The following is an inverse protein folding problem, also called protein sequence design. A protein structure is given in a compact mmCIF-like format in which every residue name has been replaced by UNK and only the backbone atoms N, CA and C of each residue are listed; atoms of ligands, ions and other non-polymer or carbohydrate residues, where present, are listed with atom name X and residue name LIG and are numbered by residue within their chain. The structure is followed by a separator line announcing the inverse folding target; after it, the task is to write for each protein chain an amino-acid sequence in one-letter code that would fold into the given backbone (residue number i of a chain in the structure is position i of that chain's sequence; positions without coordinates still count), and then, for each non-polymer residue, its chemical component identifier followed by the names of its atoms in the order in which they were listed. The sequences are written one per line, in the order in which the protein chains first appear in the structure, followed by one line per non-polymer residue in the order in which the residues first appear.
data_IF_222886393390
#
_entry.id   IF_222886393390
#
_cell.length_a   1.000
_cell.length_b   1.000
_cell.length_c   1.000
_cell.angle_alpha   90.00
_cell.angle_beta   90.00
_cell.angle_gamma   90.00
#
_symmetry.space_group_name_H-M   'P 1'
#
loop_
_entity.id
_entity.type
_entity.pdbx_description
1 polymer ?
#
# COMPACT_ATOMS: atom_id res chain seq x y z
N UNK A 1 -22.20 80.39 -1.82
CA UNK A 1 -21.51 79.72 -1.61
C UNK A 1 -21.76 78.28 -1.39
N UNK A 2 -22.01 77.73 -3.23
CA UNK A 2 -22.16 76.38 -3.31
C UNK A 2 -20.89 75.10 -3.08
N UNK A 3 -20.40 74.40 -1.88
CA UNK A 3 -19.65 73.76 -2.02
C UNK A 3 -20.01 72.41 -2.73
N UNK A 4 -19.12 71.99 -3.87
CA UNK A 4 -19.10 71.12 -4.65
C UNK A 4 -18.49 69.67 -4.11
N UNK A 5 -19.16 68.56 -4.01
CA UNK A 5 -18.65 66.95 -3.74
C UNK A 5 -17.64 67.06 -4.72
N UNK A 6 -16.60 66.06 -4.92
CA UNK A 6 -15.58 65.47 -5.32
C UNK A 6 -15.56 64.25 -4.89
N UNK A 7 -16.33 62.72 -5.70
CA UNK A 7 -16.05 61.56 -4.82
C UNK A 7 -15.12 60.96 -6.10
N UNK A 8 -13.80 60.64 -5.40
CA UNK A 8 -12.72 59.90 -6.12
C UNK A 8 -13.07 58.21 -6.14
N UNK A 9 -13.93 58.27 -7.11
CA UNK A 9 -14.14 56.31 -7.43
C UNK A 9 -12.79 55.95 -7.83
N UNK A 10 -12.20 54.94 -7.14
CA UNK A 10 -10.95 54.54 -7.81
C UNK A 10 -11.91 52.93 -8.24
N UNK A 11 -11.49 52.64 -9.98
CA UNK A 11 -11.77 51.49 -10.18
C UNK A 11 -10.97 50.36 -9.77
N UNK A 12 -11.07 49.12 -9.60
CA UNK A 12 -10.14 48.07 -9.46
C UNK A 12 -10.39 47.15 -10.45
N UNK A 13 -9.37 47.43 -11.90
CA UNK A 13 -9.50 46.22 -12.28
C UNK A 13 -8.91 44.72 -11.39
N UNK A 14 -9.92 43.84 -11.58
CA UNK A 14 -9.42 42.52 -11.33
C UNK A 14 -9.08 42.07 -12.23
N UNK A 15 -7.42 41.36 -12.34
CA UNK A 15 -7.20 40.95 -13.25
C UNK A 15 -6.75 39.03 -13.23
N UNK A 16 -7.87 38.50 -13.80
CA UNK A 16 -7.87 37.38 -13.43
C UNK A 16 -6.78 36.52 -13.96
N UNK A 17 -5.49 36.48 -12.79
CA UNK A 17 -4.39 35.34 -13.87
C UNK A 17 -5.24 34.16 -13.53
N UNK A 18 -5.28 33.34 -15.01
CA UNK A 18 -5.51 31.86 -15.03
C UNK A 18 -4.23 31.24 -14.97
N UNK A 19 -4.31 30.97 -13.90
CA UNK A 19 -2.99 30.13 -13.42
C UNK A 19 -3.11 28.52 -14.10
N UNK A 20 -2.49 29.01 -15.22
CA UNK A 20 -2.22 27.10 -15.48
C UNK A 20 -1.29 26.41 -14.48
N UNK A 21 -2.14 25.76 -13.73
CA UNK A 21 -2.19 25.06 -12.55
C UNK A 21 -0.83 24.13 -13.49
N UNK A 22 0.48 23.30 -13.00
CA UNK A 22 0.97 22.63 -13.36
C UNK A 22 0.33 21.09 -13.45
N UNK A 23 0.65 20.29 -14.55
CA UNK A 23 -0.68 19.76 -14.39
C UNK A 23 -0.21 18.04 -14.14
N UNK A 24 0.12 18.19 -12.26
CA UNK A 24 0.16 16.73 -11.75
C UNK A 24 -0.27 16.11 -12.00
N UNK A 25 0.95 14.80 -13.00
CA UNK A 25 -0.06 13.83 -12.89
C UNK A 25 -0.07 13.41 -11.70
N UNK A 26 -1.49 13.37 -10.79
CA UNK A 26 -1.84 13.14 -9.95
C UNK A 26 -2.27 11.48 -10.06
N UNK A 27 -1.52 10.82 -8.92
CA UNK A 27 -2.11 9.20 -9.61
C UNK A 27 -3.31 9.82 -9.56
N UNK A 28 -4.65 9.28 -10.63
CA UNK A 28 -5.85 9.88 -10.58
C UNK A 28 -6.96 8.99 -9.98
N UNK A 29 -6.22 7.59 -9.24
CA UNK A 29 -6.88 7.17 -7.90
C UNK A 29 -6.74 7.49 -6.20
N UNK A 30 -5.72 8.50 -6.47
CA UNK A 30 -5.51 9.32 -4.74
C UNK A 30 -6.18 10.27 -4.17
N UNK A 31 -7.31 9.78 -4.70
CA UNK A 31 -8.52 10.89 -3.99
C UNK A 31 -8.11 12.04 -3.80
N UNK A 32 -6.74 13.05 -4.13
CA UNK A 32 -6.33 14.10 -4.45
C UNK A 32 -5.63 14.34 -2.86
N UNK A 33 -5.11 13.23 -2.05
CA UNK A 33 -4.25 13.92 -0.51
C UNK A 33 -2.76 13.65 -1.35
N UNK A 34 -2.16 13.66 -1.82
CA UNK A 34 -1.27 14.39 -2.30
C UNK A 34 -0.54 15.54 -3.12
N UNK A 35 -2.02 16.00 -3.75
CA UNK A 35 -2.18 17.29 -3.91
C UNK A 35 -2.51 17.98 -2.60
N UNK A 36 -3.26 17.53 -1.31
CA UNK A 36 -2.84 18.36 -0.42
C UNK A 36 -2.29 18.43 0.32
N UNK A 37 -0.91 16.95 0.53
CA UNK A 37 0.60 17.00 1.11
C UNK A 37 1.20 18.40 0.75
N UNK A 38 1.28 18.60 -0.82
CA UNK A 38 1.75 19.21 -1.78
C UNK A 38 1.36 20.81 -1.29
N UNK A 39 0.33 20.64 -1.31
CA UNK A 39 -0.39 22.19 -0.49
C UNK A 39 0.06 23.20 0.66
N UNK A 40 -0.26 21.71 1.84
CA UNK A 40 0.00 22.07 3.31
C UNK A 40 2.03 22.30 3.52
N UNK A 41 2.92 21.92 2.73
CA UNK A 41 4.22 21.83 2.05
C UNK A 41 4.47 23.39 1.39
N UNK A 42 3.49 23.60 0.59
CA UNK A 42 3.81 25.08 -0.15
C UNK A 42 3.46 25.86 0.96
N UNK A 43 2.41 25.76 2.42
CA UNK A 43 1.86 26.80 2.73
C UNK A 43 3.15 27.07 4.25
N UNK A 44 4.07 25.88 4.18
CA UNK A 44 4.74 26.07 5.22
C UNK A 44 6.19 26.85 4.77
N UNK A 45 6.92 27.48 6.40
CA UNK A 45 8.10 28.09 5.72
C UNK A 45 9.22 27.71 5.36
N UNK A 46 10.16 28.40 4.58
CA UNK A 46 11.41 27.73 4.38
C UNK A 46 11.59 26.90 3.48
N UNK A 47 10.36 26.11 2.69
CA UNK A 47 9.93 25.23 1.59
C UNK A 47 10.89 25.32 0.60
N UNK A 48 11.07 26.03 -0.05
CA UNK A 48 12.29 26.03 -0.74
C UNK A 48 13.76 25.94 -0.24
N UNK A 49 14.58 26.04 0.69
CA UNK A 49 15.32 26.17 1.09
C UNK A 49 15.29 24.80 1.98
N UNK A 50 14.94 24.42 2.76
CA UNK A 50 14.52 23.29 3.43
C UNK A 50 13.29 22.72 3.76
N UNK A 51 13.39 22.07 2.23
CA UNK A 51 11.97 21.30 2.13
C UNK A 51 10.93 20.47 3.50
N UNK A 52 12.29 19.46 3.57
CA UNK A 52 12.69 18.25 4.72
C UNK A 52 12.51 18.75 6.08
N UNK A 53 12.24 20.19 6.45
CA UNK A 53 12.06 20.78 8.18
C UNK A 53 10.63 20.40 7.49
N UNK A 54 9.30 20.17 6.89
CA UNK A 54 8.14 20.29 6.96
C UNK A 54 7.73 18.78 6.76
N UNK A 55 7.03 17.43 7.45
CA UNK A 55 6.16 17.12 7.23
C UNK A 55 5.71 16.14 6.04
N UNK A 56 5.12 17.59 5.95
CA UNK A 56 4.13 17.82 4.56
C UNK A 56 5.00 17.82 3.18
N UNK A 57 5.85 17.67 3.01
CA UNK A 57 7.01 17.69 2.40
C UNK A 57 7.71 16.29 1.91
N UNK A 58 7.72 15.70 2.92
CA UNK A 58 8.43 14.84 3.07
C UNK A 58 7.56 13.39 2.71
N UNK A 59 6.03 13.25 3.30
CA UNK A 59 4.82 12.57 3.00
C UNK A 59 4.73 12.69 1.18
N UNK A 60 4.77 14.25 0.90
CA UNK A 60 4.20 14.27 -0.67
C UNK A 60 5.49 13.84 -1.26
N UNK A 61 6.35 14.39 -1.21
CA UNK A 61 7.68 13.92 -2.30
C UNK A 61 7.63 12.14 -2.19
N UNK A 62 7.11 11.42 -1.43
CA UNK A 62 7.17 9.76 -1.93
C UNK A 62 5.95 9.49 -2.21
N UNK A 63 4.57 10.22 -2.17
CA UNK A 63 3.50 10.29 -2.95
C UNK A 63 3.44 10.31 -4.37
N UNK A 64 4.31 11.05 -4.41
CA UNK A 64 4.37 11.69 -6.08
C UNK A 64 4.72 10.92 -7.08
N UNK A 65 4.01 10.63 -8.23
CA UNK A 65 4.08 9.83 -9.44
C UNK A 65 5.18 9.66 -9.85
N UNK A 66 6.09 8.74 -11.14
CA UNK A 66 6.62 8.82 -11.84
C UNK A 66 7.77 8.04 -11.18
N UNK A 67 9.44 8.43 -12.50
CA UNK A 67 10.48 7.29 -12.56
C UNK A 67 11.04 8.15 -11.12
N UNK A 68 10.73 9.41 -11.10
CA UNK A 68 12.00 10.35 -9.66
C UNK A 68 10.84 10.96 -9.21
N UNK A 69 10.32 10.55 -7.70
CA UNK A 69 9.48 11.29 -7.65
C UNK A 69 10.12 12.35 -6.34
N UNK A 70 10.53 12.68 -6.25
CA UNK A 70 11.31 13.56 -5.22
C UNK A 70 11.50 14.54 -5.59
N UNK A 71 12.63 14.42 -7.01
CA UNK A 71 12.39 15.74 -7.75
C UNK A 71 11.33 16.30 -8.44
N UNK A 72 10.66 15.21 -9.01
CA UNK A 72 9.26 15.51 -9.22
C UNK A 72 8.22 16.01 -8.57
N UNK A 73 8.14 16.04 -6.95
CA UNK A 73 7.61 16.75 -6.21
C UNK A 73 8.41 18.52 -5.85
N UNK A 74 9.78 18.36 -5.74
CA UNK A 74 10.43 19.81 -5.61
C UNK A 74 10.33 20.27 -7.20
N UNK A 75 10.10 20.18 -7.97
CA UNK A 75 9.50 20.52 -8.97
C UNK A 75 8.03 21.25 -8.88
N UNK A 76 7.08 20.64 -8.93
CA UNK A 76 5.81 21.06 -8.26
C UNK A 76 5.38 22.10 -7.06
N UNK A 77 6.44 21.34 -6.31
CA UNK A 77 6.63 22.84 -4.83
C UNK A 77 7.16 24.37 -5.70
N UNK A 78 7.79 24.43 -6.46
CA UNK A 78 8.73 25.55 -6.93
C UNK A 78 7.30 26.24 -7.90
N UNK A 79 6.62 25.27 -8.69
CA UNK A 79 5.83 25.60 -9.16
C UNK A 79 4.44 26.78 -8.74
N UNK A 80 4.17 25.44 -7.38
CA UNK A 80 3.14 26.10 -6.56
C UNK A 80 3.90 27.29 -5.93
N UNK A 81 4.74 27.61 -5.86
CA UNK A 81 5.33 29.20 -5.08
C UNK A 81 5.98 29.94 -6.18
N UNK A 82 5.30 29.68 -7.59
CA UNK A 82 5.77 30.54 -8.53
C UNK A 82 7.03 30.98 -8.26
N UNK A 83 7.97 29.86 -8.60
CA UNK A 83 9.24 29.92 -9.11
C UNK A 83 9.86 29.35 -10.06
N UNK A 84 10.84 30.03 -11.05
CA UNK A 84 11.34 29.17 -11.92
C UNK A 84 12.64 27.79 -11.76
N UNK A 85 13.02 27.85 -10.43
CA UNK A 85 14.06 26.95 -10.02
C UNK A 85 13.48 26.12 -8.94
N UNK A 86 13.13 24.62 -9.42
CA UNK A 86 13.55 23.84 -8.16
C UNK A 86 14.53 23.24 -7.74
N UNK A 87 14.27 23.25 -6.46
CA UNK A 87 15.75 22.77 -5.68
C UNK A 87 16.18 20.96 -6.17
N UNK A 88 17.06 20.88 -6.84
CA UNK A 88 17.49 19.25 -6.68
C UNK A 88 17.46 19.19 -5.73
N UNK A 89 16.89 17.39 -5.34
CA UNK A 89 17.01 16.69 -3.87
C UNK A 89 18.41 16.53 -3.56
N UNK A 90 19.55 16.40 -4.43
CA UNK A 90 20.77 16.52 -4.34
C UNK A 90 21.33 17.71 -3.38
N UNK A 91 21.08 18.68 -3.53
CA UNK A 91 21.22 19.87 -3.04
C UNK A 91 20.46 20.24 -2.00
N UNK A 92 19.24 19.55 -1.64
CA UNK A 92 18.72 20.04 -0.65
C UNK A 92 19.24 19.77 0.72
N UNK A 93 19.10 20.43 1.79
CA UNK A 93 19.31 20.13 3.30
C UNK A 93 18.76 18.58 3.05
N UNK A 94 20.02 17.71 3.98
CA UNK A 94 18.99 16.48 4.22
C UNK A 94 17.63 16.40 5.30
N UNK A 95 16.95 15.23 5.31
CA UNK A 95 16.07 15.55 6.69
C UNK A 95 16.74 15.16 7.74
N UNK A 96 16.55 15.93 8.79
CA UNK A 96 17.29 15.98 10.13
C UNK A 96 16.55 15.44 10.79
N UNK A 97 17.78 14.66 12.09
CA UNK A 97 17.04 13.86 13.03
C UNK A 97 16.06 14.08 14.04
N UNK A 98 15.53 15.49 14.02
CA UNK A 98 14.59 15.78 14.38
C UNK A 98 13.19 15.63 13.81
N UNK A 99 13.42 16.06 12.49
CA UNK A 99 11.98 15.71 11.82
C UNK A 99 11.95 14.13 11.81
N UNK A 100 13.15 13.47 11.67
CA UNK A 100 12.74 11.53 11.36
C UNK A 100 12.48 11.56 12.77
N UNK A 101 12.50 11.96 14.38
CA UNK A 101 12.42 11.59 15.07
C UNK A 101 10.63 11.88 15.71
N UNK A 102 10.24 12.96 15.12
CA UNK A 102 9.01 13.56 15.17
C UNK A 102 8.00 13.00 14.28
N UNK A 103 8.37 11.51 13.33
CA UNK A 103 7.70 10.54 12.62
C UNK A 103 7.79 9.07 13.12
N UNK A 104 9.06 8.86 13.95
CA UNK A 104 9.43 7.34 14.81
C UNK A 104 9.13 7.64 15.89
N UNK A 105 8.07 6.48 16.51
CA UNK A 105 7.86 6.22 17.74
C UNK A 105 8.85 5.85 18.95
N UNK A 106 9.61 5.71 18.22
CA UNK A 106 11.35 4.74 18.90
C UNK A 106 12.61 6.09 18.29
N UNK A 107 12.40 6.64 17.92
CA UNK A 107 13.60 7.53 17.17
C UNK A 107 14.81 6.65 16.45
N UNK A 108 14.41 5.42 16.26
CA UNK A 108 15.43 4.51 16.06
C UNK A 108 14.81 4.30 14.20
N UNK A 109 14.24 3.73 13.97
CA UNK A 109 13.34 3.11 12.65
C UNK A 109 11.71 4.21 12.18
N UNK A 110 11.94 4.12 11.36
CA UNK A 110 10.00 4.28 10.58
C UNK A 110 9.82 3.07 10.20
N UNK A 111 8.46 2.66 11.31
CA UNK A 111 7.86 1.72 10.59
C UNK A 111 6.68 2.39 9.60
N UNK A 112 5.92 1.20 8.75
CA UNK A 112 5.12 1.10 8.28
C UNK A 112 4.11 1.71 8.76
N UNK A 113 3.53 1.83 10.22
CA UNK A 113 2.49 2.14 10.81
C UNK A 113 2.74 3.88 10.83
N UNK A 114 4.25 4.51 11.30
CA UNK A 114 4.87 5.40 11.56
C UNK A 114 4.52 6.29 10.30
N UNK A 115 4.75 5.54 9.39
CA UNK A 115 4.62 6.48 8.19
C UNK A 115 2.86 6.74 7.66
N UNK A 116 2.01 5.58 8.11
CA UNK A 116 0.49 5.98 7.58
C UNK A 116 0.59 6.96 9.03
N UNK A 117 0.91 6.48 10.08
CA UNK A 117 -0.13 7.94 11.15
C UNK A 117 0.10 9.09 10.80
N UNK A 118 2.00 9.44 10.54
CA UNK A 118 2.31 10.88 9.82
C UNK A 118 1.82 11.18 8.45
N UNK A 119 1.11 10.54 7.30
CA UNK A 119 0.33 11.01 6.45
C UNK A 119 -0.74 11.32 7.21
N UNK A 120 -2.00 10.26 7.78
CA UNK A 120 -3.02 10.82 8.30
C UNK A 120 -2.78 11.90 9.29
N UNK A 121 -2.18 11.99 10.29
CA UNK A 121 -2.18 13.17 11.19
C UNK A 121 -1.49 14.50 10.58
N UNK A 122 -0.61 14.62 9.22
CA UNK A 122 -0.66 15.50 8.73
C UNK A 122 -2.02 16.20 7.74
N UNK A 123 -2.57 15.14 7.29
CA UNK A 123 -3.77 15.18 6.58
C UNK A 123 -5.02 15.93 7.61
N UNK A 124 -4.92 15.26 8.65
CA UNK A 124 -5.88 16.15 9.55
C UNK A 124 -5.72 17.55 10.20
N UNK A 125 -4.64 18.11 9.89
CA UNK A 125 -4.61 19.58 10.36
C UNK A 125 -5.00 20.67 9.05
N UNK A 126 -5.59 19.41 7.61
CA UNK A 126 -6.66 20.57 6.67
C UNK A 126 -7.92 20.06 6.86
N UNK A 127 -8.33 18.86 7.80
CA UNK A 127 -9.20 17.73 7.50
C UNK A 127 -9.21 17.18 6.04
N UNK A 128 -8.68 16.49 5.99
CA UNK A 128 -8.55 15.57 4.80
C UNK A 128 -8.09 16.36 3.86
N UNK A 129 -8.04 15.74 2.13
CA UNK A 129 -8.61 14.40 2.09
C UNK A 129 -8.04 12.92 2.39
N UNK A 130 -8.65 12.09 2.99
CA UNK A 130 -7.90 10.98 3.49
C UNK A 130 -8.05 9.86 2.70
N UNK A 131 -6.81 9.77 2.45
CA UNK A 131 -6.86 8.52 1.68
C UNK A 131 -6.88 6.81 2.18
N UNK A 132 -7.54 5.83 1.02
CA UNK A 132 -7.46 4.93 1.68
C UNK A 132 -5.88 4.40 1.98
N UNK A 133 -5.87 3.64 3.20
CA UNK A 133 -4.48 3.22 3.96
C UNK A 133 -3.17 2.68 2.69
N UNK A 134 -4.20 2.13 2.07
CA UNK A 134 -3.03 1.03 1.16
C UNK A 134 -2.33 1.99 0.23
N UNK A 135 -2.92 3.36 -0.60
CA UNK A 135 -2.44 4.05 -0.96
C UNK A 135 -0.82 4.73 -0.20
N UNK A 136 -0.91 4.67 1.01
CA UNK A 136 -0.29 5.37 1.91
C UNK A 136 1.46 4.12 2.29
N UNK A 137 0.69 2.96 2.26
CA UNK A 137 1.58 1.58 2.15
C UNK A 137 1.97 1.66 1.39
N UNK A 138 1.54 2.07 -0.04
CA UNK A 138 2.27 1.42 -1.45
C UNK A 138 3.57 2.87 -1.64
N UNK A 139 3.14 3.49 -1.10
CA UNK A 139 4.76 4.74 -0.95
C UNK A 139 5.22 4.71 -0.26
N UNK A 140 5.39 4.26 1.32
CA UNK A 140 6.10 3.60 2.07
C UNK A 140 6.78 2.45 1.78
N UNK A 141 5.96 1.68 1.36
CA UNK A 141 7.09 0.21 0.14
C UNK A 141 7.73 0.96 -0.99
N UNK A 142 7.41 1.64 -1.68
CA UNK A 142 8.37 2.82 -2.34
C UNK A 142 10.09 3.03 -1.88
N UNK A 143 9.43 3.88 -0.21
CA UNK A 143 11.13 3.79 0.55
C UNK A 143 11.92 2.65 1.19
N UNK A 144 10.71 1.94 1.65
CA UNK A 144 11.38 1.09 1.72
C UNK A 144 12.08 -0.35 0.78
N UNK A 145 11.85 -0.47 -0.72
CA UNK A 145 12.15 -0.65 -1.41
C UNK A 145 13.53 0.01 -1.79
N UNK A 146 13.41 1.09 -1.96
CA UNK A 146 14.57 2.14 -2.49
C UNK A 146 15.91 1.99 -1.49
N UNK A 147 15.39 2.04 -0.06
CA UNK A 147 16.65 1.72 0.77
C UNK A 147 16.89 0.61 0.91
N UNK A 148 16.06 -1.06 0.73
CA UNK A 148 16.55 -1.84 0.98
C UNK A 148 16.09 -2.65 1.95
N UNK A 149 15.28 -2.35 2.48
CA UNK A 149 14.42 -2.48 3.84
C UNK A 149 13.03 -2.83 3.61
N UNK A 150 12.91 -3.91 3.10
CA UNK A 150 11.44 -4.27 2.77
C UNK A 150 11.15 -5.43 3.56
N UNK A 151 11.63 -6.10 4.53
CA UNK A 151 11.17 -7.13 5.31
C UNK A 151 11.77 -6.43 6.71
N UNK A 152 11.90 -5.67 7.09
CA UNK A 152 13.00 -5.15 8.08
C UNK A 152 12.07 -4.44 9.81
N UNK A 153 12.32 -4.19 10.55
CA UNK A 153 11.73 -3.59 11.42
C UNK A 153 11.32 -2.07 10.93
N UNK A 154 11.67 -1.16 9.96
CA UNK A 154 11.63 0.14 9.47
C UNK A 154 13.07 0.22 9.04
N UNK A 155 12.92 1.81 8.57
CA UNK A 155 13.70 2.58 7.77
C UNK A 155 14.36 2.80 8.53
N UNK A 156 16.06 2.97 9.19
CA UNK A 156 16.44 4.01 10.60
C UNK A 156 16.82 4.96 9.42
N UNK A 157 17.38 6.23 10.08
CA UNK A 157 17.71 7.27 10.16
C UNK A 157 18.28 7.76 8.58
N UNK A 158 19.43 7.50 8.53
CA UNK A 158 20.42 7.41 7.50
C UNK A 158 19.77 7.01 6.08
N UNK A 159 18.75 5.73 6.32
CA UNK A 159 18.18 4.98 4.66
C UNK A 159 17.54 6.06 4.32
N UNK A 160 16.24 6.45 5.08
CA UNK A 160 15.13 6.76 5.18
C UNK A 160 15.85 8.73 5.11
N UNK A 161 17.02 9.37 5.30
CA UNK A 161 17.45 11.06 4.53
C UNK A 161 18.10 10.53 3.13
N UNK A 162 18.50 9.53 3.04
CA UNK A 162 19.56 9.33 2.20
C UNK A 162 18.64 8.87 0.80
N UNK A 163 17.11 8.03 0.79
CA UNK A 163 15.76 8.10 0.45
C UNK A 163 15.85 9.81 -0.61
N UNK A 164 15.48 10.74 -0.01
CA UNK A 164 15.22 11.86 0.07
C UNK A 164 16.09 12.86 -0.64
N UNK A 165 16.91 12.65 -0.50
CA UNK A 165 18.51 13.49 -1.19
C UNK A 165 19.27 12.55 -2.31
N UNK A 166 18.54 11.21 -2.39
CA UNK A 166 19.51 10.41 -3.80
C UNK A 166 18.21 10.03 -4.50
N UNK A 167 17.17 9.28 -3.93
CA UNK A 167 16.21 8.70 -4.29
C UNK A 167 16.56 8.79 -6.09
N UNK A 168 16.18 10.28 -6.16
CA UNK A 168 15.84 10.94 -7.46
C UNK A 168 17.38 11.04 -8.92
N UNK A 169 18.43 10.23 -8.41
CA UNK A 169 19.80 10.15 -8.88
C UNK A 169 20.58 9.02 -8.88
N UNK A 170 19.89 8.56 -8.08
CA UNK A 170 20.63 7.41 -8.03
C UNK A 170 19.85 6.12 -7.56
N UNK A 171 19.64 5.11 -8.76
CA UNK A 171 18.89 4.04 -8.09
C UNK A 171 19.48 2.67 -7.27
N UNK A 172 18.27 2.27 -6.89
CA UNK A 172 18.25 1.62 -5.49
C UNK A 172 18.68 -0.19 -6.07
N UNK A 173 19.90 -0.22 -5.05
CA UNK A 173 20.08 -1.92 -5.27
C UNK A 173 18.36 -2.88 -5.00
N UNK A 174 17.26 -1.97 -4.90
CA UNK A 174 16.40 -2.92 -4.66
C UNK A 174 16.15 -3.47 -3.25
N UNK A 175 14.94 -4.56 -2.96
CA UNK A 175 14.89 -5.47 -2.60
C UNK A 175 15.30 -6.74 -3.18
N UNK A 176 16.39 -7.44 -2.58
CA UNK A 176 16.58 -8.86 -3.44
C UNK A 176 15.65 -9.20 -3.23
N UNK A 177 15.11 -9.58 -4.60
CA UNK A 177 14.18 -11.28 -4.49
C UNK A 177 14.81 -12.15 -4.25
N UNK A 178 14.65 -12.90 -3.13
CA UNK A 178 15.67 -14.00 -2.67
C UNK A 178 15.15 -15.11 -3.38
N UNK A 179 15.71 -14.67 -4.53
CA UNK A 179 15.74 -16.09 -6.07
C UNK A 179 16.02 -17.20 -4.92
N UNK A 180 15.26 -17.94 -3.89
CA UNK A 180 15.93 -18.57 -3.76
C UNK A 180 15.79 -19.69 -4.60
N UNK A 181 17.39 -20.33 -4.81
CA UNK A 181 17.61 -21.29 -5.59
C UNK A 181 16.64 -22.74 -5.42
N UNK A 182 14.98 -22.36 -6.13
CA UNK A 182 14.06 -23.61 -6.11
C UNK A 182 14.95 -24.46 -6.93
N UNK A 183 15.10 -25.55 -6.44
CA UNK A 183 14.90 -27.00 -7.77
C UNK A 183 14.29 -26.58 -9.29
N UNK A 184 14.61 -26.80 -10.60
CA UNK A 184 14.00 -26.26 -11.65
C UNK A 184 12.54 -26.79 -11.20
N UNK A 185 11.55 -26.24 -11.25
CA UNK A 185 10.01 -27.02 -11.46
C UNK A 185 9.94 -27.27 -13.00
N UNK A 186 10.13 -28.52 -13.08
CA UNK A 186 9.31 -29.33 -14.58
C UNK A 186 8.46 -29.19 -14.82
N UNK A 187 8.26 -27.86 -14.95
CA UNK A 187 6.64 -27.45 -15.40
C UNK A 187 6.33 -26.13 -15.42
N UNK A 188 5.83 -25.58 -16.95
CA UNK A 188 5.32 -24.10 -16.67
C UNK A 188 4.42 -24.35 -15.66
N UNK A 189 4.68 -22.76 -15.05
CA UNK A 189 3.67 -22.57 -13.51
C UNK A 189 2.06 -22.27 -14.12
N UNK A 190 1.73 -23.01 -13.69
CA UNK A 190 0.27 -22.93 -13.72
C UNK A 190 -0.04 -21.56 -13.16
N UNK A 191 -0.56 -20.80 -14.31
CA UNK A 191 -1.41 -19.54 -14.08
C UNK A 191 -2.74 -19.86 -13.74
N UNK A 192 -3.15 -19.39 -12.15
CA UNK A 192 -4.18 -19.39 -11.73
C UNK A 192 -5.25 -18.17 -11.65
N UNK A 193 -4.10 -17.46 -12.45
CA UNK A 193 -5.29 -15.96 -12.20
C UNK A 193 -4.73 -14.94 -13.35
N UNK A 194 -5.14 -13.66 -13.99
CA UNK A 194 -4.51 -12.85 -14.38
C UNK A 194 -3.26 -12.02 -13.71
N UNK A 195 -3.75 -12.41 -12.11
CA UNK A 195 -2.93 -11.43 -11.90
C UNK A 195 -1.90 -11.99 -11.14
N UNK A 196 -0.69 -11.62 -11.63
CA UNK A 196 0.54 -12.04 -11.18
C UNK A 196 1.04 -12.27 -10.21
N UNK A 197 0.52 -11.33 -9.01
CA UNK A 197 0.80 -11.13 -6.91
C UNK A 197 -0.05 -12.44 -6.38
N UNK A 198 -1.58 -13.09 -7.61
CA UNK A 198 -2.26 -14.05 -6.88
C UNK A 198 -1.47 -15.37 -7.29
N UNK A 199 -0.96 -15.33 -8.87
CA UNK A 199 -0.14 -16.48 -9.32
C UNK A 199 1.13 -16.73 -8.27
N UNK A 200 1.51 -15.92 -7.78
CA UNK A 200 2.83 -15.80 -6.66
C UNK A 200 2.56 -16.24 -5.48
N UNK A 201 1.40 -16.21 -4.94
CA UNK A 201 0.54 -16.76 -3.98
C UNK A 201 0.44 -18.13 -4.22
N UNK A 202 -0.23 -18.67 -5.27
CA UNK A 202 -0.29 -20.45 -5.40
C UNK A 202 0.73 -21.01 -5.38
N UNK A 203 1.93 -20.05 -6.45
CA UNK A 203 2.81 -21.09 -6.59
C UNK A 203 3.83 -21.20 -5.45
N UNK A 204 3.32 -20.63 -4.44
CA UNK A 204 4.38 -20.49 -3.25
C UNK A 204 3.11 -21.69 -1.79
N UNK A 205 1.95 -21.57 -2.17
CA UNK A 205 1.18 -22.36 -1.61
C UNK A 205 1.52 -23.97 -2.19
N UNK A 206 1.86 -23.98 -3.90
CA UNK A 206 1.95 -25.27 -4.17
C UNK A 206 3.49 -25.84 -3.93
N UNK A 207 4.42 -24.89 -3.13
CA UNK A 207 5.30 -24.90 -2.40
C UNK A 207 5.16 -25.37 -1.25
N UNK A 208 4.87 -24.98 -0.50
CA UNK A 208 4.88 -25.37 0.75
C UNK A 208 3.66 -26.31 1.32
N UNK A 209 2.58 -26.65 0.48
CA UNK A 209 1.43 -27.59 0.92
C UNK A 209 2.08 -29.45 1.13
N UNK A 210 1.81 -30.04 1.22
CA UNK A 210 1.87 -31.22 1.51
C UNK A 210 1.07 -31.71 0.14
N UNK A 211 2.01 -32.88 0.06
CA UNK A 211 1.50 -34.15 -1.28
C UNK A 211 -0.23 -34.74 -1.35
N UNK A 212 -0.89 -34.62 -0.08
CA UNK A 212 -2.38 -34.97 -0.30
C UNK A 212 -3.02 -33.35 -0.23
N UNK A 213 -2.31 -32.54 -0.23
CA UNK A 213 -2.93 -30.85 0.14
C UNK A 213 -3.64 -30.93 1.86
N UNK A 214 -3.41 -31.81 2.67
CA UNK A 214 -4.08 -31.89 3.68
C UNK A 214 -3.07 -30.77 4.59
N UNK A 215 -4.58 -29.54 5.67
CA UNK A 215 -3.72 -28.99 6.62
C UNK A 215 -3.71 -27.56 5.38
N UNK A 216 -3.62 -27.21 4.36
CA UNK A 216 -3.86 -26.32 3.29
C UNK A 216 -3.62 -24.76 4.28
N UNK A 217 -4.44 -24.93 5.26
CA UNK A 217 -4.86 -23.39 5.93
C UNK A 217 -3.59 -23.19 6.74
N UNK A 218 -2.89 -23.91 6.92
CA UNK A 218 -1.44 -23.44 8.49
C UNK A 218 -0.31 -22.90 7.26
N UNK A 219 -0.71 -22.35 6.20
CA UNK A 219 0.16 -21.67 5.59
C UNK A 219 -0.50 -20.41 4.60
N UNK A 220 0.02 -19.53 5.16
CA UNK A 220 -0.70 -17.73 4.86
C UNK A 220 -0.58 -17.91 2.95
N UNK A 221 -0.14 -18.72 2.51
CA UNK A 221 0.08 -18.50 1.09
C UNK A 221 -0.80 -19.28 0.31
N UNK A 222 -1.69 -20.21 1.00
CA UNK A 222 -2.65 -21.19 0.73
C UNK A 222 -3.73 -20.05 1.03
N UNK A 223 -3.79 -19.66 2.26
CA UNK A 223 -4.95 -18.74 2.25
C UNK A 223 -5.18 -17.78 1.47
N UNK A 224 -4.15 -16.72 1.58
CA UNK A 224 -4.20 -15.91 0.34
C UNK A 224 -4.48 -16.28 -1.04
N UNK A 225 -3.68 -17.03 -1.88
CA UNK A 225 -3.84 -17.70 -3.19
C UNK A 225 -5.63 -18.35 -2.72
N UNK A 226 -5.85 -18.62 -2.39
CA UNK A 226 -7.24 -19.08 -2.06
C UNK A 226 -8.30 -17.80 -2.21
N UNK A 227 -8.13 -16.50 -1.37
CA UNK A 227 -8.88 -15.62 -1.41
C UNK A 227 -8.46 -14.71 -2.71
N UNK A 228 -7.74 -15.15 -3.79
CA UNK A 228 -7.34 -14.18 -4.74
C UNK A 228 -8.01 -15.35 -6.20
N UNK A 229 -7.97 -16.32 -5.72
CA UNK A 229 -8.16 -17.92 -6.68
C UNK A 229 -9.82 -16.97 -7.67
N UNK A 230 -9.99 -17.64 -8.65
CA UNK A 230 -10.64 -17.01 -9.74
C UNK A 230 -12.13 -17.74 -9.18
N UNK A 231 -13.15 -18.01 -10.15
CA UNK A 231 -14.59 -19.07 -10.92
C UNK A 231 -15.52 -18.93 -9.61
N UNK A 232 -16.75 -20.07 -9.63
CA UNK A 232 -17.69 -19.95 -8.72
C UNK A 232 -17.09 -20.49 -7.46
N UNK A 233 -16.74 -21.38 -7.43
CA UNK A 233 -15.97 -22.01 -6.20
C UNK A 233 -14.37 -21.62 -5.75
N UNK A 234 -13.73 -20.34 -5.15
CA UNK A 234 -12.70 -20.41 -5.28
C UNK A 234 -11.67 -21.33 -4.18
N UNK A 235 -12.36 -21.72 -3.25
CA UNK A 235 -11.58 -22.00 -2.28
C UNK A 235 -11.45 -23.59 -2.67
N UNK A 236 -12.61 -24.57 -3.20
CA UNK A 236 -12.37 -25.41 -3.53
C UNK A 236 -11.56 -25.96 -5.21
N UNK A 237 -11.53 -24.84 -5.23
CA UNK A 237 -11.06 -24.52 -6.89
C UNK A 237 -9.44 -24.53 -6.78
N UNK A 238 -9.29 -23.67 -5.71
CA UNK A 238 -7.26 -23.87 -5.46
C UNK A 238 -6.88 -25.11 -5.40
N UNK A 239 -7.81 -25.54 -3.94
CA UNK A 239 -7.44 -26.96 -3.26
C UNK A 239 -7.18 -27.91 -4.78
N UNK A 240 -7.97 -28.10 -5.72
CA UNK A 240 -8.34 -29.53 -6.41
C UNK A 240 -6.54 -28.60 -7.67
N UNK A 241 -6.52 -27.46 -7.97
CA UNK A 241 -5.54 -27.04 -8.59
C UNK A 241 -4.06 -27.24 -8.06
N UNK A 242 -3.77 -27.24 -7.06
CA UNK A 242 -2.64 -27.33 -5.85
C UNK A 242 -2.77 -28.82 -6.15
N UNK A 243 -3.74 -29.49 -5.63
CA UNK A 243 -3.46 -31.24 -5.76
C UNK A 243 -3.31 -31.83 -7.08
N UNK A 244 -3.82 -31.15 -8.27
CA UNK A 244 -3.32 -31.50 -9.59
C UNK A 244 -1.46 -31.03 -9.56
N UNK A 245 -1.51 -29.78 -9.13
CA UNK A 245 0.23 -29.17 -9.22
C UNK A 245 0.92 -30.22 -8.41
N UNK A 246 0.98 -30.94 -7.63
CA UNK A 246 1.27 -31.74 -6.72
C UNK A 246 1.58 -33.22 -7.49
N UNK A 247 1.20 -33.78 -8.68
CA UNK A 247 0.35 -34.86 -9.12
C UNK A 247 -0.28 -35.43 -8.93
N UNK A 248 -1.18 -34.91 -7.51
CA UNK A 248 -2.29 -36.05 -7.15
C UNK A 248 -2.86 -36.86 -8.50
N UNK A 249 -3.41 -37.78 -8.04
CA UNK A 249 -4.10 -38.78 -8.88
C UNK A 249 -5.26 -39.48 -8.15
N UNK A 250 -6.63 -39.10 -8.82
CA UNK A 250 -7.54 -39.05 -8.05
C UNK A 250 -8.86 -37.84 -7.32
N UNK A 251 -9.73 -38.11 -6.38
CA UNK A 251 -10.81 -37.37 -6.09
C UNK A 251 -9.52 -36.04 -5.55
N UNK A 252 -9.45 -34.77 -5.26
CA UNK A 252 -8.84 -33.82 -5.10
C UNK A 252 -9.53 -33.37 -3.82
N UNK A 253 -8.98 -33.45 -2.40
CA UNK A 253 -9.47 -32.81 -1.28
C UNK A 253 -10.68 -31.43 -0.92
N UNK A 254 -11.51 -31.36 -0.63
CA UNK A 254 -12.53 -30.39 -0.54
C UNK A 254 -12.63 -29.22 1.09
N UNK A 255 -12.82 -28.61 0.57
CA UNK A 255 -12.35 -27.56 1.99
C UNK A 255 -13.20 -28.24 3.34
N UNK A 256 -14.46 -28.77 2.81
CA UNK A 256 -15.15 -29.03 4.22
C UNK A 256 -14.49 -30.28 4.68
N UNK A 257 -13.56 -30.82 4.06
CA UNK A 257 -12.65 -31.90 4.56
C UNK A 257 -11.63 -31.55 5.25
N UNK A 258 -10.70 -30.09 4.85
CA UNK A 258 -10.24 -29.64 5.41
C UNK A 258 -10.15 -29.29 6.67
N UNK A 259 -8.97 -29.67 7.46
CA UNK A 259 -8.79 -28.66 8.51
C UNK A 259 -8.96 -27.20 8.72
N UNK A 260 -9.54 -27.13 9.50
CA UNK A 260 -10.34 -25.94 9.75
C UNK A 260 -9.53 -24.92 10.19
N UNK A 261 -9.48 -23.08 9.77
CA UNK A 261 -8.30 -22.53 10.18
C UNK A 261 -8.25 -22.27 10.99
N UNK A 262 -7.08 -22.43 11.69
CA UNK A 262 -6.75 -22.11 13.15
C UNK A 262 -6.87 -20.51 13.71
N UNK A 263 -7.23 -20.59 15.00
CA UNK A 263 -7.52 -19.48 15.88
C UNK A 263 -5.62 -18.65 16.09
N UNK A 264 -4.61 -19.77 15.71
CA UNK A 264 -3.42 -19.22 15.82
C UNK A 264 -2.89 -18.81 14.76
N UNK A 265 -3.49 -19.48 13.21
CA UNK A 265 -2.65 -18.70 11.92
C UNK A 265 -3.50 -17.47 11.97
N UNK A 266 -4.93 -16.93 12.32
CA UNK A 266 -5.06 -16.08 12.66
C UNK A 266 -5.10 -15.12 13.03
N UNK A 267 -4.79 -14.86 14.73
CA UNK A 267 -3.87 -14.11 15.28
C UNK A 267 -2.46 -13.61 14.83
N UNK A 268 -1.73 -14.83 13.86
CA UNK A 268 -0.94 -13.88 13.00
C UNK A 268 -1.07 -12.36 12.35
N UNK A 269 -2.20 -12.43 11.71
CA UNK A 269 -3.12 -11.52 10.81
C UNK A 269 -3.54 -10.50 11.57
N UNK A 270 -4.41 -11.01 12.45
CA UNK A 270 -5.21 -9.97 13.25
C UNK A 270 -4.19 -9.06 14.34
N UNK A 271 -4.99 -7.53 14.13
CA UNK A 271 -4.60 -6.86 15.03
C UNK A 271 -5.03 -7.20 16.69
N UNK A 272 -6.13 -6.90 16.46
CA UNK A 272 -7.30 -7.61 17.93
C UNK A 272 -7.28 -8.92 18.69
N UNK A 273 -6.99 -9.74 17.88
CA UNK A 273 -6.87 -10.96 18.46
C UNK A 273 -7.85 -12.02 18.60
N UNK A 274 -9.39 -11.16 17.50
CA UNK A 274 -10.11 -11.53 17.32
C UNK A 274 -11.18 -11.34 16.34
N UNK A 275 -11.12 -10.08 15.35
CA UNK A 275 -11.05 -10.47 14.08
C UNK A 275 -10.02 -9.81 12.81
N UNK A 276 -10.40 -10.04 11.96
CA UNK A 276 -9.87 -10.33 10.55
C UNK A 276 -10.57 -8.43 10.30
N UNK A 277 -9.50 -7.09 10.16
CA UNK A 277 -10.14 -6.47 9.23
C UNK A 277 -9.54 -6.53 7.55
N UNK A 278 -10.19 -5.77 7.15
CA UNK A 278 -9.42 -5.13 5.31
C UNK A 278 -8.22 -5.23 6.03
N UNK A 279 -7.70 -3.81 6.54
CA UNK A 279 -6.71 -3.49 6.75
C UNK A 279 -5.37 -5.06 7.40
N UNK A 280 -5.92 -5.33 8.11
CA UNK A 280 -5.11 -7.06 8.15
C UNK A 280 -5.05 -7.94 7.36
N UNK A 281 -6.15 -7.86 6.42
CA UNK A 281 -5.84 -8.90 5.50
C UNK A 281 -4.47 -8.11 4.02
N UNK A 282 -4.88 -6.79 4.15
CA UNK A 282 -4.14 -6.09 2.92
C UNK A 282 -2.56 -6.19 3.72
N UNK A 283 -2.26 -5.85 4.54
CA UNK A 283 -1.29 -5.96 5.44
C UNK A 283 -0.06 -7.21 5.64
N UNK A 284 -1.04 -8.40 5.50
CA UNK A 284 -1.22 -9.58 5.59
C UNK A 284 -0.32 -10.01 4.11
N UNK A 285 -1.20 -9.90 3.22
CA UNK A 285 -0.99 -10.41 1.95
C UNK A 285 -0.07 -9.51 1.46
N UNK A 286 0.42 -8.23 1.54
CA UNK A 286 1.76 -7.75 0.89
C UNK A 286 2.62 -7.76 1.69
N UNK A 287 2.58 -8.36 3.21
CA UNK A 287 3.40 -8.49 4.33
C UNK A 287 4.36 -9.99 3.64
N UNK A 288 3.78 -11.51 3.35
CA UNK A 288 3.88 -12.21 2.66
C UNK A 288 4.35 -11.52 1.07
N UNK A 289 3.93 -10.98 0.26
CA UNK A 289 4.66 -11.17 -0.97
C UNK A 289 5.39 -10.60 -0.49
N UNK A 290 5.97 -8.99 0.13
CA UNK A 290 7.15 -8.73 0.42
C UNK A 290 8.52 -9.37 1.04
N UNK A 291 7.82 -10.55 1.50
CA UNK A 291 8.94 -11.39 1.61
C UNK A 291 8.95 -12.53 0.48
N UNK A 292 8.27 -12.78 -0.37
CA UNK A 292 8.47 -13.36 -1.36
C UNK A 292 9.07 -12.49 -2.51
N UNK A 293 9.52 -10.91 -2.63
CA UNK A 293 9.98 -10.43 -3.24
C UNK A 293 8.97 -9.60 -4.66
N UNK A 294 8.17 -9.78 -4.21
CA UNK A 294 6.49 -9.38 -5.24
C UNK A 294 6.08 -10.75 -6.00
N UNK A 295 5.21 -10.08 -7.50
CA UNK A 295 4.88 -8.92 -7.72
C UNK A 295 3.82 -8.19 -6.46
N UNK A 296 3.86 -7.06 -6.95
CA UNK A 296 2.84 -5.82 -6.13
C UNK A 296 1.67 -5.63 -6.91
N UNK A 297 0.50 -6.24 -6.68
CA UNK A 297 -0.89 -5.72 -6.93
C UNK A 297 -1.02 -4.65 -6.70
N UNK A 298 -2.26 -3.92 -7.23
CA UNK A 298 -2.98 -2.20 -7.00
C UNK A 298 -3.57 -3.16 -5.27
N UNK A 299 -3.31 -2.43 -4.54
CA UNK A 299 -4.19 -2.68 -3.43
C UNK A 299 -5.73 -2.79 -3.63
N UNK A 300 -6.26 -1.96 -4.67
CA UNK A 300 -7.68 -2.23 -4.83
C UNK A 300 -8.00 -3.63 -5.31
N UNK A 301 -7.22 -4.16 -5.94
CA UNK A 301 -7.34 -5.77 -6.32
C UNK A 301 -7.44 -6.88 -4.88
N UNK A 302 -6.49 -6.65 -4.05
CA UNK A 302 -6.45 -6.77 -2.14
C UNK A 302 -7.76 -6.39 -1.82
N UNK A 303 -7.95 -5.59 -1.74
CA UNK A 303 -9.21 -4.57 -1.23
C UNK A 303 -10.56 -5.68 -2.41
N UNK A 304 -10.42 -6.03 -2.90
CA UNK A 304 -11.68 -6.79 -3.81
C UNK A 304 -11.68 -7.89 -3.14
N UNK A 305 -10.25 -8.83 -2.92
CA UNK A 305 -10.44 -10.26 -2.49
C UNK A 305 -11.19 -10.25 -1.02
N UNK A 306 -10.64 -9.15 -0.57
CA UNK A 306 -11.54 -9.17 0.80
C UNK A 306 -12.91 -9.03 0.91
N UNK A 307 -13.16 -8.15 0.07
CA UNK A 307 -14.71 -7.82 -0.02
C UNK A 307 -15.45 -8.55 -0.61
N UNK A 308 -14.67 -9.81 -0.96
CA UNK A 308 -15.59 -10.97 -1.53
C UNK A 308 -15.82 -12.14 -0.40
N UNK A 309 -14.89 -12.11 0.72
CA UNK A 309 -15.11 -12.96 1.91
C UNK A 309 -15.96 -11.78 2.52
N UNK A 310 -16.18 -10.33 2.97
CA UNK A 310 -16.85 -10.02 3.54
C UNK A 310 -18.69 -10.19 3.16
N UNK A 311 -18.74 -10.24 1.67
CA UNK A 311 -19.92 -10.44 0.88
C UNK A 311 -20.49 -11.97 1.28
N UNK A 312 -19.82 -12.81 0.95
CA UNK A 312 -19.65 -14.19 1.81
C UNK A 312 -20.64 -14.45 3.39
N UNK A 313 -19.21 -13.73 4.21
CA UNK A 313 -19.56 -14.12 5.46
C UNK A 313 -20.37 -12.91 6.17
N UNK A 314 -20.89 -11.71 5.50
CA UNK A 314 -22.18 -11.17 5.55
C UNK A 314 -21.61 -9.74 6.74
N UNK A 315 -20.28 -9.80 7.08
CA UNK A 315 -20.14 -8.54 7.96
C UNK A 315 -19.05 -7.39 6.85
N UNK A 316 -19.93 -6.47 6.05
CA UNK A 316 -20.12 -5.32 5.23
C UNK A 316 -18.58 -4.46 5.53
N UNK A 317 -18.96 -4.26 7.09
CA UNK A 317 -17.81 -3.16 7.54
C UNK A 317 -17.77 -3.82 9.14
N UNK A 318 -16.22 -3.08 9.26
CA UNK A 318 -15.75 -3.25 10.42
C UNK A 318 -14.79 -4.75 9.79
N UNK A 319 -14.23 -5.61 11.08
CA UNK A 319 -13.58 -6.95 11.02
C UNK A 319 -14.76 -8.38 10.74
N UNK A 320 -14.15 -8.97 10.24
CA UNK A 320 -14.49 -10.30 10.24
C UNK A 320 -14.34 -11.00 11.69
N UNK A 321 -15.08 -11.51 12.38
CA UNK A 321 -14.77 -12.37 13.38
C UNK A 321 -13.78 -13.94 12.99
N UNK A 322 -13.43 -14.54 13.61
CA UNK A 322 -12.31 -15.30 13.45
C UNK A 322 -13.50 -16.59 13.18
N UNK A 323 -14.09 -17.39 13.52
CA UNK A 323 -15.12 -17.90 13.58
C UNK A 323 -15.74 -17.78 11.78
N UNK A 324 -16.52 -16.89 11.46
CA UNK A 324 -16.52 -16.43 10.42
C UNK A 324 -15.72 -16.32 9.22
N UNK A 325 -14.69 -16.23 9.41
CA UNK A 325 -13.76 -15.80 8.27
C UNK A 325 -12.53 -17.53 8.26
N UNK A 326 -12.83 -18.27 9.51
CA UNK A 326 -12.40 -19.39 9.02
C UNK A 326 -13.65 -20.22 8.58
N UNK A 327 -14.81 -19.84 8.82
CA UNK A 327 -16.40 -20.57 7.68
C UNK A 327 -15.87 -20.02 6.52
N UNK A 328 -15.36 -19.34 5.90
CA UNK A 328 -15.67 -19.01 4.97
C UNK A 328 -14.76 -19.93 3.84
N UNK A 329 -13.31 -19.89 4.34
CA UNK A 329 -12.65 -21.13 4.23
C UNK A 329 -12.77 -22.47 4.23
N UNK A 330 -13.68 -22.79 4.94
CA UNK A 330 -14.46 -24.52 5.37
C UNK A 330 -15.53 -24.40 4.26
N UNK A 331 -16.28 -23.35 4.08
CA UNK A 331 -17.56 -23.73 3.67
C UNK A 331 -18.22 -22.99 2.48
N UNK A 332 -17.19 -22.41 2.13
CA UNK A 332 -17.78 -20.89 0.89
C UNK A 332 -18.10 -21.57 -0.50
N UNK A 333 -17.29 -23.36 -0.74
CA UNK A 333 -17.62 -23.39 -2.14
C UNK A 333 -19.12 -24.37 -1.82
N UNK A 334 -19.26 -25.19 -0.73
CA UNK A 334 -20.42 -25.66 -0.93
C UNK A 334 -21.64 -25.12 -0.09
N UNK A 335 -21.31 -23.90 0.28
CA UNK A 335 -22.81 -23.19 1.17
C UNK A 335 -22.94 -21.59 0.33
N UNK A 336 -23.56 -21.05 -0.63
CA UNK A 336 -24.00 -20.10 -1.11
C UNK A 336 -24.24 -18.89 -0.58
N UNK A 337 -23.69 -17.75 0.37
CA UNK A 337 -24.72 -16.82 0.52
C UNK A 337 -25.14 -15.76 -0.09
N UNK A 338 -26.33 -15.37 0.46
CA UNK A 338 -27.51 -14.23 0.20
C UNK A 338 -26.84 -12.92 0.05
N UNK A 339 -26.11 -12.83 0.79
CA UNK A 339 -25.66 -12.12 1.29
C UNK A 339 -24.93 -10.90 0.53
N UNK A 340 -25.18 -9.01 -0.22
CA UNK A 340 -24.66 -8.30 -0.99
C UNK A 340 -23.72 -7.51 -0.33
N UNK A 341 -22.61 -7.55 0.19
CA UNK A 341 -21.84 -6.16 0.43
C UNK A 341 -21.33 -5.77 -0.96
#
# INVERSE_FOLDING_TARGET
MLALNFALVALATAVSVVQASPTLTARQSDNGYCSQLLTICAAAPNTLTNPWSSKACIFGATCFGGQRPVDGFLSALAGAKNTSSALASVNAPRVSQSVFDSISTNGQVITQQNYIDGVFGTLATTNGPFPDASFVINDYQRVTVWTAFCNGQGVPFKNFADYYQFSATVSSPGCASTTTTQPPPSSSPTSVSSDASCNKMFNTCVAQANSAVSDAWSHPACLYAASCFGGQRPVDGLLATVFGAKGGSGTAPVSVSETRLSTATMKTISTDGSTITQQNFIDGYFGLLSSLGGPFPDASVVISYFSRIQAWTGFCTGGIPFMNFADYFQFSASVSSSTSC
#
